data_IF_005470944133
#
_entry.id   IF_005470944133
#
_cell.length_a   1.000
_cell.length_b   1.000
_cell.length_c   1.000
_cell.angle_alpha   90.00
_cell.angle_beta   90.00
_cell.angle_gamma   90.00
#
_symmetry.space_group_name_H-M   'P 1'
#
loop_
_entity.id
_entity.type
_entity.pdbx_description
1 polymer ?
2 non-polymer ?
3 water ?
#
# COMPACT_ATOMS: atom_id res chain seq x y z
N UNK A 12 26.88 -10.26 6.30
CA UNK A 12 28.24 -10.52 5.72
C UNK A 12 28.17 -10.96 4.26
N UNK A 13 27.35 -11.99 4.00
CA UNK A 13 27.20 -12.57 2.65
C UNK A 13 25.87 -13.33 2.54
N UNK A 14 25.42 -13.54 1.30
CA UNK A 14 24.23 -14.36 1.03
C UNK A 14 24.48 -15.80 1.45
N UNK A 15 23.46 -16.43 2.03
CA UNK A 15 23.58 -17.80 2.53
C UNK A 15 23.24 -18.74 1.39
N UNK A 16 24.06 -19.79 1.23
CA UNK A 16 24.00 -20.73 0.09
C UNK A 16 22.57 -21.24 -0.21
N UNK A 17 21.78 -21.41 0.85
CA UNK A 17 20.35 -21.72 0.74
C UNK A 17 19.53 -20.66 -0.01
N UNK A 18 19.84 -19.37 0.19
CA UNK A 18 19.17 -18.26 -0.51
C UNK A 18 19.61 -18.15 -1.97
N UNK A 19 20.93 -18.25 -2.19
CA UNK A 19 21.53 -18.24 -3.53
C UNK A 19 20.86 -19.22 -4.47
N UNK A 20 20.59 -20.43 -3.98
CA UNK A 20 19.83 -21.44 -4.73
C UNK A 20 18.39 -20.99 -4.98
N UNK A 21 17.75 -20.46 -3.94
CA UNK A 21 16.37 -19.96 -4.01
C UNK A 21 16.19 -18.78 -4.98
N UNK A 22 17.10 -17.81 -4.89
CA UNK A 22 17.13 -16.67 -5.83
C UNK A 22 17.28 -17.19 -7.26
N UNK A 23 18.35 -17.95 -7.48
CA UNK A 23 18.67 -18.55 -8.79
C UNK A 23 17.55 -19.41 -9.38
N UNK A 24 16.80 -20.11 -8.52
CA UNK A 24 15.61 -20.85 -8.95
C UNK A 24 14.50 -19.89 -9.40
N UNK A 25 14.30 -18.81 -8.63
CA UNK A 25 13.25 -17.82 -8.90
C UNK A 25 13.46 -17.08 -10.22
N UNK A 26 14.70 -16.66 -10.46
CA UNK A 26 15.04 -15.90 -11.69
C UNK A 26 14.89 -16.80 -12.91
N UNK A 27 15.40 -18.04 -12.81
CA UNK A 27 15.31 -19.03 -13.90
C UNK A 27 13.86 -19.35 -14.28
N UNK A 28 13.04 -19.62 -13.28
CA UNK A 28 11.59 -19.85 -13.47
C UNK A 28 10.91 -18.66 -14.13
N UNK A 29 11.34 -17.45 -13.76
CA UNK A 29 10.79 -16.20 -14.30
C UNK A 29 11.16 -15.97 -15.77
N UNK A 30 12.40 -16.27 -16.16
CA UNK A 30 12.87 -16.02 -17.54
C UNK A 30 12.14 -16.83 -18.61
N UNK A 31 11.56 -17.98 -18.23
CA UNK A 31 10.70 -18.76 -19.13
C UNK A 31 9.31 -18.13 -19.37
N UNK A 32 8.99 -17.04 -18.68
CA UNK A 32 7.66 -16.43 -18.77
C UNK A 32 7.50 -15.57 -20.02
N UNK A 34 6.04 -15.79 -23.82
CA UNK A 34 7.15 -15.60 -24.75
C UNK A 34 6.72 -15.44 -26.23
N UNK A 35 5.42 -15.29 -26.47
CA UNK A 35 4.87 -15.23 -27.82
C UNK A 35 5.20 -13.88 -28.51
N UNK A 36 5.63 -13.96 -29.78
CA UNK A 36 6.02 -12.79 -30.58
C UNK A 36 4.92 -12.39 -31.55
N UNK A 58 -11.26 1.59 -31.80
CA UNK A 58 -11.08 1.72 -30.35
C UNK A 58 -11.43 0.43 -29.61
N UNK A 59 -12.61 -0.12 -29.92
CA UNK A 59 -13.04 -1.43 -29.40
C UNK A 59 -12.12 -2.54 -29.88
N UNK A 60 -11.65 -2.45 -31.13
CA UNK A 60 -10.65 -3.37 -31.68
C UNK A 60 -9.30 -3.25 -30.96
N UNK A 61 -8.90 -2.02 -30.68
CA UNK A 61 -7.67 -1.74 -29.91
C UNK A 61 -7.75 -2.24 -28.47
N UNK A 62 -8.87 -1.94 -27.82
CA UNK A 62 -9.17 -2.47 -26.49
C UNK A 62 -9.19 -4.01 -26.49
N UNK A 63 -9.90 -4.59 -27.45
CA UNK A 63 -9.97 -6.05 -27.61
C UNK A 63 -8.61 -6.71 -27.90
N UNK A 64 -7.70 -5.95 -28.52
CA UNK A 64 -6.31 -6.39 -28.67
C UNK A 64 -5.62 -6.50 -27.31
N UNK A 65 -5.67 -5.42 -26.53
CA UNK A 65 -4.98 -5.36 -25.23
C UNK A 65 -5.43 -6.41 -24.23
N UNK A 66 -6.73 -6.66 -24.18
CA UNK A 66 -7.28 -7.73 -23.35
C UNK A 66 -6.68 -9.12 -23.64
N UNK A 67 -6.43 -9.41 -24.92
CA UNK A 67 -5.80 -10.67 -25.31
C UNK A 67 -4.33 -10.74 -24.84
N UNK A 68 -3.66 -9.60 -24.81
CA UNK A 68 -2.32 -9.48 -24.20
C UNK A 68 -2.38 -9.70 -22.69
N UNK A 69 -3.40 -9.12 -22.05
CA UNK A 69 -3.64 -9.33 -20.61
C UNK A 69 -3.94 -10.78 -20.29
N UNK A 70 -4.77 -11.43 -21.11
CA UNK A 70 -5.09 -12.87 -20.97
C UNK A 70 -3.84 -13.74 -20.97
N UNK A 71 -2.97 -13.56 -21.96
CA UNK A 71 -1.72 -14.35 -22.08
C UNK A 71 -0.80 -14.14 -20.86
N UNK A 72 -0.71 -12.90 -20.39
CA UNK A 72 0.17 -12.55 -19.28
C UNK A 72 -0.35 -13.11 -17.94
N UNK A 73 -1.66 -13.05 -17.73
CA UNK A 73 -2.32 -13.68 -16.56
C UNK A 73 -2.02 -15.19 -16.50
N UNK A 74 -2.17 -15.87 -17.64
CA UNK A 74 -1.86 -17.30 -17.74
C UNK A 74 -0.40 -17.61 -17.44
N UNK A 75 0.50 -16.72 -17.87
CA UNK A 75 1.93 -16.84 -17.55
C UNK A 75 2.23 -16.66 -16.05
N UNK A 76 1.49 -15.76 -15.40
CA UNK A 76 1.64 -15.49 -13.95
C UNK A 76 1.18 -16.67 -13.08
N UNK A 77 0.05 -17.28 -13.44
CA UNK A 77 -0.44 -18.46 -12.70
C UNK A 77 0.52 -19.63 -12.79
N UNK A 78 1.07 -19.86 -13.99
CA UNK A 78 2.12 -20.87 -14.19
C UNK A 78 3.39 -20.53 -13.40
N UNK A 79 3.71 -19.23 -13.32
CA UNK A 79 4.82 -18.76 -12.48
C UNK A 79 4.54 -18.93 -10.99
N UNK A 80 3.31 -18.63 -10.57
CA UNK A 80 2.88 -18.77 -9.17
C UNK A 80 2.96 -20.22 -8.69
N UNK A 81 2.68 -21.18 -9.55
CA UNK A 81 2.86 -22.61 -9.22
C UNK A 81 4.31 -22.93 -8.91
N UNK A 82 5.23 -22.36 -9.69
CA UNK A 82 6.67 -22.60 -9.51
C UNK A 82 7.28 -21.96 -8.26
N UNK A 83 6.64 -20.95 -7.66
CA UNK A 83 7.13 -20.37 -6.40
C UNK A 83 6.93 -21.35 -5.24
N UNK A 84 7.98 -21.58 -4.41
CA UNK A 84 7.88 -22.49 -3.26
C UNK A 84 6.81 -22.08 -2.24
N UNK A 85 5.91 -23.02 -1.96
CA UNK A 85 4.90 -22.84 -0.92
C UNK A 85 3.53 -22.34 -1.37
N UNK A 86 3.44 -21.77 -2.58
CA UNK A 86 2.15 -21.32 -3.11
C UNK A 86 1.15 -22.47 -3.28
N UNK A 87 1.66 -23.60 -3.75
CA UNK A 87 0.90 -24.84 -3.96
C UNK A 87 0.30 -25.38 -2.65
N UNK A 88 1.04 -25.22 -1.55
CA UNK A 88 0.62 -25.66 -0.21
C UNK A 88 -0.68 -25.03 0.30
N UNK A 89 -1.02 -23.83 -0.17
CA UNK A 89 -2.14 -23.06 0.36
C UNK A 89 -3.46 -23.54 -0.20
N UNK A 90 -4.54 -23.23 0.52
CA UNK A 90 -5.89 -23.52 0.06
C UNK A 90 -6.22 -22.76 -1.23
N UNK A 91 -6.97 -23.41 -2.11
CA UNK A 91 -7.31 -22.84 -3.41
C UNK A 91 -8.00 -21.47 -3.29
N UNK A 92 -8.93 -21.36 -2.35
CA UNK A 92 -9.62 -20.10 -2.06
C UNK A 92 -8.65 -18.95 -1.76
N UNK A 93 -7.60 -19.24 -1.00
CA UNK A 93 -6.52 -18.28 -0.76
C UNK A 93 -5.63 -18.09 -1.99
N UNK A 94 -5.31 -19.17 -2.68
CA UNK A 94 -4.55 -19.09 -3.96
C UNK A 94 -5.23 -18.17 -4.96
N UNK A 95 -6.56 -18.25 -5.06
CA UNK A 95 -7.36 -17.35 -5.89
C UNK A 95 -7.25 -15.91 -5.39
N UNK A 96 -7.47 -15.73 -4.08
CA UNK A 96 -7.47 -14.39 -3.45
C UNK A 96 -6.16 -13.63 -3.66
N UNK A 97 -5.04 -14.33 -3.57
CA UNK A 97 -3.72 -13.76 -3.85
C UNK A 97 -3.54 -13.42 -5.33
N UNK A 98 -3.96 -14.32 -6.22
CA UNK A 98 -3.83 -14.09 -7.66
C UNK A 98 -4.69 -12.93 -8.17
N UNK A 99 -5.93 -12.85 -7.71
CA UNK A 99 -6.83 -11.75 -8.09
C UNK A 99 -6.18 -10.38 -7.88
N UNK A 100 -5.71 -10.17 -6.67
CA UNK A 100 -5.08 -8.91 -6.28
C UNK A 100 -3.69 -8.71 -6.89
N UNK A 101 -2.88 -9.76 -6.92
CA UNK A 101 -1.49 -9.67 -7.38
C UNK A 101 -1.32 -9.42 -8.88
N UNK A 102 -2.20 -10.01 -9.70
CA UNK A 102 -2.00 -10.02 -11.16
C UNK A 102 -1.81 -8.63 -11.77
N UNK A 103 -2.62 -7.66 -11.36
CA UNK A 103 -2.45 -6.28 -11.83
C UNK A 103 -1.07 -5.70 -11.44
N UNK A 104 -0.63 -5.99 -10.22
CA UNK A 104 0.61 -5.42 -9.68
C UNK A 104 1.86 -6.04 -10.32
N UNK A 105 1.84 -7.35 -10.53
CA UNK A 105 2.89 -8.08 -11.29
C UNK A 105 3.00 -7.53 -12.72
N UNK A 106 1.86 -7.29 -13.36
CA UNK A 106 1.85 -6.72 -14.70
C UNK A 106 2.49 -5.34 -14.72
N UNK A 107 2.11 -4.50 -13.76
CA UNK A 107 2.69 -3.17 -13.63
C UNK A 107 4.19 -3.21 -13.32
N UNK A 108 4.62 -4.21 -12.55
CA UNK A 108 6.06 -4.45 -12.37
C UNK A 108 6.73 -4.83 -13.68
N UNK A 109 6.11 -5.74 -14.44
CA UNK A 109 6.64 -6.16 -15.75
C UNK A 109 6.70 -5.02 -16.76
N UNK A 110 5.64 -4.21 -16.80
CA UNK A 110 5.60 -2.97 -17.58
C UNK A 110 6.79 -2.05 -17.25
N UNK A 111 7.08 -1.89 -15.96
CA UNK A 111 8.20 -1.07 -15.51
C UNK A 111 9.55 -1.65 -15.93
N UNK A 112 9.67 -2.98 -15.88
CA UNK A 112 10.92 -3.65 -16.23
C UNK A 112 11.34 -3.44 -17.69
N UNK A 113 10.38 -3.52 -18.61
CA UNK A 113 10.62 -3.33 -20.05
C UNK A 113 10.21 -1.96 -20.60
N UNK A 114 10.02 -0.99 -19.71
CA UNK A 114 9.86 0.41 -20.12
C UNK A 114 11.19 0.95 -20.63
N UNK A 115 11.17 1.54 -21.82
CA UNK A 115 12.36 2.10 -22.47
C UNK A 115 12.32 3.63 -22.36
N UNK A 116 13.27 4.20 -21.62
CA UNK A 116 13.36 5.66 -21.44
C UNK A 116 13.94 6.40 -22.66
N UNK A 117 14.61 5.66 -23.55
CA UNK A 117 15.11 6.22 -24.82
C UNK A 117 14.00 6.46 -25.84
N UNK A 118 12.97 5.61 -25.82
CA UNK A 118 11.86 5.69 -26.78
C UNK A 118 10.47 6.02 -26.17
N UNK A 119 10.37 6.00 -24.85
CA UNK A 119 9.09 6.17 -24.13
C UNK A 119 8.01 5.14 -24.54
N UNK A 120 8.44 3.91 -24.78
CA UNK A 120 7.54 2.83 -25.20
C UNK A 120 7.61 1.65 -24.22
N UNK A 121 6.46 1.02 -24.02
CA UNK A 121 6.33 -0.18 -23.17
C UNK A 121 6.21 -1.40 -24.07
N UNK A 122 7.02 -2.42 -23.80
CA UNK A 122 7.06 -3.62 -24.63
C UNK A 122 6.44 -4.78 -23.86
N UNK A 123 5.49 -5.48 -24.50
CA UNK A 123 4.87 -6.69 -23.94
C UNK A 123 5.47 -7.93 -24.60
N UNK A 126 7.76 -8.74 -28.00
CA UNK A 126 8.12 -7.42 -28.51
C UNK A 126 6.91 -6.66 -29.07
N UNK A 127 5.80 -6.74 -28.36
CA UNK A 127 4.59 -5.94 -28.64
C UNK A 127 4.78 -4.54 -28.04
N UNK A 128 5.33 -3.60 -28.81
CA UNK A 128 5.67 -2.25 -28.33
C UNK A 128 4.53 -1.25 -28.47
N UNK A 129 4.31 -0.45 -27.43
CA UNK A 129 3.21 0.55 -27.38
C UNK A 129 3.66 1.85 -26.73
N UNK A 130 3.17 2.96 -27.29
CA UNK A 130 3.43 4.31 -26.80
C UNK A 130 2.20 4.82 -26.05
N UNK A 131 2.35 5.97 -25.41
CA UNK A 131 1.28 6.58 -24.62
C UNK A 131 -0.02 6.80 -25.39
N UNK A 132 0.10 7.24 -26.64
CA UNK A 132 -1.07 7.49 -27.48
C UNK A 132 -1.81 6.20 -27.85
N UNK A 133 -1.07 5.12 -28.09
CA UNK A 133 -1.68 3.78 -28.32
C UNK A 133 -2.58 3.35 -27.15
N UNK A 134 -2.14 3.59 -25.92
CA UNK A 134 -2.95 3.30 -24.73
C UNK A 134 -4.16 4.23 -24.63
N UNK A 135 -3.97 5.51 -24.97
CA UNK A 135 -5.06 6.49 -24.99
C UNK A 135 -6.12 6.20 -26.06
N UNK A 136 -5.67 5.73 -27.22
CA UNK A 136 -6.55 5.39 -28.34
C UNK A 136 -7.49 4.20 -28.04
N UNK A 137 -7.05 3.30 -27.15
CA UNK A 137 -7.85 2.14 -26.73
C UNK A 137 -8.87 2.44 -25.61
N UNK A 138 -9.00 3.71 -25.20
CA UNK A 138 -9.99 4.12 -24.21
C UNK A 138 -9.49 4.21 -22.77
N UNK A 139 -8.19 4.02 -22.55
CA UNK A 139 -7.60 4.22 -21.21
C UNK A 139 -7.45 5.71 -20.91
N UNK A 140 -7.90 6.13 -19.72
CA UNK A 140 -7.86 7.53 -19.31
C UNK A 140 -6.42 7.96 -18.96
N UNK A 141 -6.15 9.26 -19.11
CA UNK A 141 -4.79 9.79 -18.93
C UNK A 141 -4.36 9.79 -17.45
N UNK A 142 -5.33 9.92 -16.56
CA UNK A 142 -5.10 9.81 -15.11
C UNK A 142 -4.54 8.44 -14.69
N UNK A 143 -4.75 7.41 -15.51
CA UNK A 143 -4.20 6.08 -15.26
C UNK A 143 -2.88 5.81 -16.01
N UNK A 144 -2.75 6.31 -17.24
CA UNK A 144 -1.55 6.05 -18.06
C UNK A 144 -0.32 6.77 -17.52
N UNK A 145 -0.46 8.07 -17.22
CA UNK A 145 0.67 8.90 -16.80
C UNK A 145 1.38 8.38 -15.53
N UNK A 146 0.60 8.01 -14.49
CA UNK A 146 1.21 7.38 -13.31
C UNK A 146 1.99 6.08 -13.56
N UNK A 147 1.52 5.24 -14.50
CA UNK A 147 2.23 4.00 -14.85
C UNK A 147 3.60 4.33 -15.43
N UNK A 148 3.64 5.34 -16.30
CA UNK A 148 4.90 5.84 -16.85
C UNK A 148 5.80 6.45 -15.78
N UNK A 149 5.23 7.32 -14.95
CA UNK A 149 5.96 7.89 -13.80
C UNK A 149 6.49 6.81 -12.85
N UNK A 150 5.68 5.78 -12.62
CA UNK A 150 6.09 4.62 -11.81
C UNK A 150 7.27 3.90 -12.46
N UNK A 151 7.17 3.66 -13.77
CA UNK A 151 8.24 3.01 -14.54
C UNK A 151 9.58 3.77 -14.53
N UNK A 152 9.54 5.10 -14.63
CA UNK A 152 10.76 5.91 -14.58
C UNK A 152 11.38 5.85 -13.17
N UNK A 153 10.55 5.90 -12.15
CA UNK A 153 11.01 5.75 -10.76
C UNK A 153 11.63 4.38 -10.53
N UNK A 154 11.01 3.34 -11.07
CA UNK A 154 11.59 1.98 -11.03
C UNK A 154 12.91 1.92 -11.78
N UNK A 155 12.98 2.59 -12.93
CA UNK A 155 14.23 2.67 -13.71
C UNK A 155 15.39 3.30 -12.93
N UNK A 156 15.10 4.38 -12.20
CA UNK A 156 16.09 5.04 -11.35
C UNK A 156 16.66 4.16 -10.22
N UNK A 157 15.87 3.22 -9.72
CA UNK A 157 16.34 2.26 -8.71
C UNK A 157 17.36 1.26 -9.24
N UNK A 158 17.36 1.01 -10.55
CA UNK A 158 18.33 0.16 -11.21
C UNK A 158 18.22 -1.29 -10.79
N UNK A 159 17.00 -1.82 -10.84
CA UNK A 159 16.74 -3.20 -10.39
C UNK A 159 17.23 -4.22 -11.41
N UNK A 160 18.00 -5.20 -10.95
CA UNK A 160 18.35 -6.36 -11.78
C UNK A 160 17.23 -7.40 -11.73
N UNK A 161 17.40 -8.50 -12.46
CA UNK A 161 16.37 -9.56 -12.53
C UNK A 161 16.11 -10.30 -11.22
N UNK A 162 17.13 -10.43 -10.38
CA UNK A 162 16.98 -11.05 -9.05
C UNK A 162 16.11 -10.19 -8.14
N UNK A 163 16.38 -8.88 -8.11
CA UNK A 163 15.57 -7.92 -7.36
C UNK A 163 14.12 -7.90 -7.83
N UNK A 164 13.91 -7.86 -9.13
CA UNK A 164 12.54 -7.95 -9.70
C UNK A 164 11.85 -9.25 -9.30
N UNK A 165 12.56 -10.37 -9.42
CA UNK A 165 12.01 -11.70 -9.08
C UNK A 165 11.56 -11.80 -7.62
N UNK A 166 12.41 -11.35 -6.71
CA UNK A 166 12.09 -11.33 -5.28
C UNK A 166 10.94 -10.39 -4.94
N UNK A 167 10.89 -9.26 -5.61
CA UNK A 167 9.82 -8.27 -5.44
C UNK A 167 8.46 -8.86 -5.83
N UNK A 168 8.45 -9.68 -6.89
CA UNK A 168 7.25 -10.39 -7.34
C UNK A 168 6.78 -11.44 -6.32
N UNK A 169 7.71 -12.20 -5.76
CA UNK A 169 7.41 -13.17 -4.71
C UNK A 169 6.79 -12.50 -3.47
N UNK A 170 7.40 -11.39 -3.04
CA UNK A 170 6.91 -10.59 -1.91
C UNK A 170 5.51 -10.06 -2.19
N UNK A 171 5.26 -9.65 -3.44
CA UNK A 171 3.96 -9.14 -3.86
C UNK A 171 2.86 -10.20 -3.81
N UNK A 172 3.18 -11.40 -4.29
CA UNK A 172 2.22 -12.53 -4.29
C UNK A 172 1.77 -12.86 -2.87
N UNK A 173 2.74 -13.03 -1.96
CA UNK A 173 2.44 -13.39 -0.57
C UNK A 173 2.17 -12.15 0.29
N UNK A 174 1.04 -11.50 0.05
CA UNK A 174 0.62 -10.34 0.84
C UNK A 174 -0.54 -10.75 1.74
N UNK A 175 -0.34 -10.62 3.06
CA UNK A 175 -1.31 -11.09 4.05
C UNK A 175 -2.60 -10.26 4.11
N UNK A 176 -2.51 -8.99 3.73
CA UNK A 176 -3.65 -8.05 3.83
C UNK A 176 -4.50 -7.94 2.54
N UNK A 177 -4.46 -8.95 1.69
CA UNK A 177 -5.34 -9.00 0.51
C UNK A 177 -6.76 -9.33 0.97
N UNK A 178 -7.79 -8.89 0.23
CA UNK A 178 -9.16 -9.16 0.67
C UNK A 178 -9.57 -10.62 0.54
N UNK A 179 -10.33 -11.11 1.53
CA UNK A 179 -10.84 -12.50 1.58
C UNK A 179 -9.76 -13.59 1.72
N UNK A 180 -8.68 -13.30 2.45
CA UNK A 180 -7.63 -14.30 2.73
C UNK A 180 -7.95 -15.02 4.04
N UNK A 181 -8.15 -16.33 3.95
CA UNK A 181 -8.48 -17.17 5.11
C UNK A 181 -7.31 -17.37 6.08
N UNK A 182 -6.09 -17.50 5.56
CA UNK A 182 -4.90 -17.80 6.36
C UNK A 182 -3.80 -16.72 6.24
N UNK A 183 -4.07 -15.50 6.74
CA UNK A 183 -3.08 -14.42 6.63
C UNK A 183 -1.73 -14.72 7.28
N UNK A 184 -1.75 -15.44 8.40
CA UNK A 184 -0.53 -15.85 9.11
C UNK A 184 0.40 -16.72 8.27
N UNK A 185 -0.16 -17.72 7.60
CA UNK A 185 0.62 -18.58 6.70
C UNK A 185 1.19 -17.80 5.51
N UNK A 186 0.41 -16.86 4.98
CA UNK A 186 0.84 -16.04 3.85
C UNK A 186 1.99 -15.12 4.26
N UNK A 187 1.88 -14.50 5.43
CA UNK A 187 2.97 -13.66 5.98
C UNK A 187 4.25 -14.47 6.21
N UNK A 188 4.10 -15.72 6.64
CA UNK A 188 5.23 -16.61 6.88
C UNK A 188 5.95 -17.04 5.59
N UNK A 189 5.18 -17.23 4.52
CA UNK A 189 5.75 -17.56 3.21
C UNK A 189 6.47 -16.37 2.56
N UNK A 190 6.03 -15.16 2.91
CA UNK A 190 6.64 -13.92 2.40
C UNK A 190 8.01 -13.63 3.00
N UNK A 191 8.15 -13.84 4.33
CA UNK A 191 9.38 -13.48 5.07
C UNK A 191 10.71 -13.91 4.43
N UNK A 192 10.83 -15.18 3.97
CA UNK A 192 12.08 -15.60 3.31
C UNK A 192 12.50 -14.73 2.11
N UNK A 193 11.52 -14.29 1.33
CA UNK A 193 11.78 -13.43 0.15
C UNK A 193 12.16 -12.01 0.53
N UNK A 194 11.57 -11.51 1.62
CA UNK A 194 11.94 -10.21 2.18
C UNK A 194 13.34 -10.28 2.80
N UNK A 195 13.65 -11.38 3.47
CA UNK A 195 14.99 -11.63 4.01
C UNK A 195 16.04 -11.73 2.91
N UNK A 196 15.70 -12.48 1.85
CA UNK A 196 16.61 -12.64 0.71
C UNK A 196 16.85 -11.32 -0.01
N UNK A 197 15.77 -10.53 -0.20
CA UNK A 197 15.87 -9.24 -0.87
C UNK A 197 16.72 -8.26 -0.08
N UNK A 198 16.55 -8.25 1.24
CA UNK A 198 17.41 -7.46 2.13
C UNK A 198 18.87 -7.85 1.96
N UNK A 199 19.17 -9.13 2.08
CA UNK A 199 20.55 -9.66 1.95
C UNK A 199 21.16 -9.39 0.56
N UNK A 200 20.37 -9.60 -0.49
CA UNK A 200 20.81 -9.35 -1.86
C UNK A 200 21.15 -7.88 -2.11
N UNK A 201 20.27 -6.97 -1.70
CA UNK A 201 20.48 -5.53 -1.90
C UNK A 201 21.70 -4.99 -1.17
N UNK A 202 21.98 -5.55 -0.01
CA UNK A 202 23.18 -5.19 0.77
C UNK A 202 24.48 -5.57 0.03
N UNK A 203 24.48 -6.71 -0.66
CA UNK A 203 25.66 -7.14 -1.42
C UNK A 203 25.85 -6.34 -2.72
N UNK A 204 24.77 -6.01 -3.40
CA UNK A 204 24.83 -5.31 -4.69
C UNK A 204 25.32 -3.87 -4.54
N UNK A 205 24.75 -3.14 -3.57
CA UNK A 205 25.16 -1.78 -3.25
C UNK A 205 25.28 -1.59 -1.72
N UNK A 206 26.42 -2.02 -1.14
CA UNK A 206 26.73 -1.81 0.29
C UNK A 206 26.65 -0.36 0.77
N UNK A 207 27.01 0.59 -0.09
CA UNK A 207 27.04 2.01 0.28
C UNK A 207 25.64 2.65 0.31
N UNK A 208 24.78 2.30 -0.67
CA UNK A 208 23.42 2.82 -0.76
C UNK A 208 22.45 1.98 0.10
N UNK A 209 22.32 2.36 1.36
CA UNK A 209 21.44 1.68 2.31
C UNK A 209 19.94 1.90 2.04
N UNK A 210 19.59 3.06 1.49
CA UNK A 210 18.17 3.43 1.26
C UNK A 210 17.51 2.80 0.01
N UNK A 211 18.26 2.04 -0.78
CA UNK A 211 17.70 1.41 -1.99
C UNK A 211 16.61 0.41 -1.67
N UNK A 212 16.88 -0.49 -0.72
CA UNK A 212 15.94 -1.53 -0.32
C UNK A 212 14.63 -0.98 0.26
N UNK A 213 14.71 -0.01 1.19
CA UNK A 213 13.49 0.67 1.65
C UNK A 213 12.66 1.29 0.52
N UNK A 214 13.33 2.00 -0.40
CA UNK A 214 12.67 2.62 -1.55
C UNK A 214 12.02 1.59 -2.50
N UNK A 215 12.68 0.45 -2.71
CA UNK A 215 12.08 -0.64 -3.47
C UNK A 215 10.77 -1.11 -2.85
N UNK A 216 10.81 -1.36 -1.53
CA UNK A 216 9.62 -1.82 -0.80
C UNK A 216 8.51 -0.78 -0.80
N UNK A 217 8.87 0.51 -0.78
CA UNK A 217 7.87 1.58 -0.87
C UNK A 217 7.16 1.65 -2.23
N UNK A 218 7.75 1.06 -3.28
CA UNK A 218 7.05 0.89 -4.57
C UNK A 218 5.86 -0.07 -4.48
N UNK A 219 5.92 -1.02 -3.54
CA UNK A 219 4.76 -1.88 -3.25
C UNK A 219 3.56 -1.06 -2.78
N UNK A 220 3.81 0.03 -2.08
CA UNK A 220 2.77 0.97 -1.65
C UNK A 220 2.13 1.64 -2.87
N UNK A 221 2.97 2.07 -3.82
CA UNK A 221 2.50 2.66 -5.08
C UNK A 221 1.68 1.70 -5.93
N UNK A 222 2.04 0.41 -5.95
CA UNK A 222 1.26 -0.60 -6.68
C UNK A 222 -0.16 -0.79 -6.13
N UNK A 223 -0.38 -0.58 -4.84
CA UNK A 223 -1.73 -0.64 -4.27
C UNK A 223 -2.64 0.45 -4.78
N UNK A 224 -2.13 1.68 -4.83
CA UNK A 224 -2.91 2.80 -5.39
C UNK A 224 -3.15 2.63 -6.88
N UNK A 225 -2.12 2.22 -7.62
CA UNK A 225 -2.28 1.95 -9.06
C UNK A 225 -3.28 0.81 -9.32
N UNK A 226 -3.31 -0.19 -8.43
CA UNK A 226 -4.34 -1.22 -8.46
C UNK A 226 -5.73 -0.65 -8.17
N UNK A 227 -5.81 0.28 -7.23
CA UNK A 227 -7.06 0.98 -6.91
C UNK A 227 -7.57 1.84 -8.09
N UNK A 228 -6.65 2.52 -8.78
CA UNK A 228 -7.00 3.32 -9.97
C UNK A 228 -7.42 2.42 -11.14
N UNK A 229 -6.78 1.25 -11.26
CA UNK A 229 -7.10 0.28 -12.30
C UNK A 229 -8.55 -0.22 -12.23
N UNK A 230 -9.06 -0.41 -11.01
CA UNK A 230 -10.49 -0.76 -10.80
C UNK A 230 -11.44 0.37 -11.25
N UNK A 231 -11.05 1.62 -11.00
CA UNK A 231 -11.78 2.77 -11.55
C UNK A 231 -11.69 2.86 -13.08
N UNK A 232 -10.53 2.49 -13.63
CA UNK A 232 -10.32 2.42 -15.08
C UNK A 232 -11.24 1.39 -15.73
N UNK A 233 -11.31 0.21 -15.14
CA UNK A 233 -12.24 -0.86 -15.57
C UNK A 233 -13.70 -0.38 -15.63
N UNK A 234 -14.13 0.30 -14.57
CA UNK A 234 -15.49 0.85 -14.52
C UNK A 234 -15.72 1.95 -15.56
N UNK A 235 -14.73 2.81 -15.75
CA UNK A 235 -14.77 3.86 -16.78
C UNK A 235 -14.85 3.30 -18.21
N UNK A 236 -14.18 2.17 -18.43
CA UNK A 236 -14.28 1.45 -19.71
C UNK A 236 -15.69 0.90 -19.95
N UNK A 237 -16.33 0.35 -18.91
CA UNK A 237 -17.72 -0.12 -19.00
C UNK A 237 -18.68 0.98 -19.47
N UNK A 238 -18.45 2.20 -18.99
CA UNK A 238 -19.20 3.39 -19.43
C UNK A 238 -19.03 3.64 -20.93
N UNK A 239 -17.81 3.48 -21.44
CA UNK A 239 -17.52 3.61 -22.88
C UNK A 239 -17.89 2.36 -23.70
N UNK A 240 -18.87 1.57 -23.25
CA UNK A 240 -19.28 0.33 -23.93
C UNK A 240 -18.12 -0.65 -24.15
N UNK A 241 -17.20 -0.70 -23.18
CA UNK A 241 -16.00 -1.53 -23.22
C UNK A 241 -15.98 -2.45 -22.00
N UNK A 242 -16.42 -3.70 -22.18
CA UNK A 242 -16.49 -4.70 -21.10
C UNK A 242 -15.39 -5.75 -21.24
N UNK A 243 -14.94 -6.29 -20.11
CA UNK A 243 -13.82 -7.22 -20.06
C UNK A 243 -14.21 -8.64 -20.47
N UNK A 244 -13.28 -9.41 -21.10
CA UNK A 244 -13.43 -10.86 -21.36
C UNK A 244 -13.61 -11.71 -20.10
N UNK A 245 -13.81 -13.05 -20.25
CA UNK A 245 -14.27 -13.84 -19.11
C UNK A 245 -13.23 -14.07 -17.99
N UNK A 246 -11.98 -14.35 -18.38
CA UNK A 246 -10.88 -14.55 -17.43
C UNK A 246 -10.56 -13.27 -16.65
N UNK A 247 -10.46 -12.15 -17.39
CA UNK A 247 -10.15 -10.85 -16.79
C UNK A 247 -11.29 -10.32 -15.92
N UNK A 248 -12.53 -10.55 -16.34
CA UNK A 248 -13.72 -10.17 -15.56
C UNK A 248 -13.82 -10.97 -14.25
N UNK A 249 -13.32 -12.22 -14.26
CA UNK A 249 -13.24 -13.02 -13.04
C UNK A 249 -12.36 -12.35 -11.98
N UNK A 250 -11.20 -11.87 -12.42
CA UNK A 250 -10.21 -11.23 -11.52
C UNK A 250 -10.44 -9.73 -11.23
N UNK A 251 -10.97 -8.98 -12.21
CA UNK A 251 -11.05 -7.51 -12.09
C UNK A 251 -12.45 -6.86 -12.03
N UNK A 252 -13.48 -7.54 -12.49
CA UNK A 252 -14.84 -6.97 -12.51
C UNK A 252 -15.55 -7.16 -11.17
N UNK A 253 -16.38 -6.18 -10.80
CA UNK A 253 -17.12 -6.21 -9.53
C UNK A 253 -18.20 -5.14 -9.51
N UNK A 261 -17.33 -16.84 -8.34
CA UNK A 261 -17.30 -18.15 -9.01
C UNK A 261 -16.25 -18.20 -10.12
N UNK A 262 -14.99 -18.06 -9.72
CA UNK A 262 -13.84 -18.05 -10.65
C UNK A 262 -13.51 -19.42 -11.27
N UNK A 263 -14.39 -19.85 -12.18
CA UNK A 263 -14.32 -21.18 -12.80
C UNK A 263 -13.10 -21.33 -13.73
N UNK A 264 -12.85 -20.30 -14.53
CA UNK A 264 -11.69 -20.26 -15.41
C UNK A 264 -10.38 -20.39 -14.63
N UNK A 265 -10.28 -19.64 -13.53
CA UNK A 265 -9.07 -19.57 -12.71
C UNK A 265 -8.71 -20.87 -11.95
N UNK A 266 -9.72 -21.71 -11.69
CA UNK A 266 -9.51 -23.03 -11.07
C UNK A 266 -8.75 -24.02 -11.98
N UNK A 267 -9.18 -24.11 -13.24
CA UNK A 267 -8.63 -25.07 -14.20
C UNK A 267 -7.12 -24.94 -14.42
N UNK A 268 -6.65 -23.69 -14.54
CA UNK A 268 -5.21 -23.40 -14.70
C UNK A 268 -4.43 -23.80 -13.45
N UNK A 269 -5.05 -23.61 -12.28
CA UNK A 269 -4.45 -24.05 -11.01
C UNK A 269 -4.54 -25.56 -10.83
N UNK B 13 26.23 4.02 13.99
CA UNK B 13 25.35 4.48 15.04
C UNK B 13 24.71 5.78 14.65
N UNK B 14 23.79 6.24 15.47
CA UNK B 14 23.01 7.42 15.16
C UNK B 14 23.83 8.67 15.25
N UNK B 15 23.41 9.68 14.53
CA UNK B 15 24.06 10.97 14.58
C UNK B 15 23.21 11.78 15.51
N UNK B 16 23.86 12.47 16.43
CA UNK B 16 23.18 13.19 17.49
C UNK B 16 22.23 14.19 16.90
N UNK B 17 22.53 14.68 15.71
CA UNK B 17 21.63 15.62 15.04
C UNK B 17 20.27 14.95 14.77
N UNK B 18 20.28 13.68 14.39
CA UNK B 18 19.02 12.97 14.18
C UNK B 18 18.27 12.90 15.48
N UNK B 19 19.03 12.66 16.53
CA UNK B 19 18.49 12.34 17.82
C UNK B 19 17.60 13.44 18.31
N UNK B 20 18.01 14.67 18.09
CA UNK B 20 17.17 15.77 18.50
C UNK B 20 15.88 15.68 17.73
N UNK B 21 16.01 15.35 16.45
CA UNK B 21 14.85 15.30 15.57
C UNK B 21 13.83 14.30 16.01
N UNK B 22 14.29 13.10 16.27
CA UNK B 22 13.45 12.02 16.81
C UNK B 22 12.76 12.52 18.08
N UNK B 23 13.57 12.97 19.04
CA UNK B 23 13.09 13.50 20.34
C UNK B 23 12.07 14.64 20.21
N UNK B 24 12.26 15.50 19.20
CA UNK B 24 11.28 16.55 18.89
C UNK B 24 9.97 15.95 18.37
N UNK B 25 10.08 14.93 17.50
CA UNK B 25 8.92 14.28 16.89
C UNK B 25 8.04 13.53 17.89
N UNK B 26 8.68 12.81 18.81
CA UNK B 26 7.96 12.04 19.84
C UNK B 26 7.24 12.99 20.79
N UNK B 27 7.95 14.05 21.22
CA UNK B 27 7.40 15.05 22.14
C UNK B 27 6.17 15.76 21.55
N UNK B 28 6.31 16.22 20.31
CA UNK B 28 5.21 16.83 19.56
C UNK B 28 4.00 15.90 19.44
N UNK B 29 4.28 14.61 19.24
CA UNK B 29 3.25 13.58 19.11
C UNK B 29 2.47 13.31 20.39
N UNK B 30 3.17 13.25 21.53
CA UNK B 30 2.52 12.96 22.83
C UNK B 30 1.46 13.98 23.27
N UNK B 31 1.60 15.23 22.81
CA UNK B 31 0.61 16.28 23.07
C UNK B 31 -0.64 16.10 22.21
N UNK B 43 -18.04 15.26 24.69
CA UNK B 43 -18.60 14.71 23.45
C UNK B 43 -20.05 14.26 23.66
N UNK B 44 -20.83 14.27 22.58
CA UNK B 44 -22.21 13.71 22.52
C UNK B 44 -22.36 12.36 23.25
N UNK B 45 -23.59 12.01 23.70
CA UNK B 45 -23.76 10.82 24.52
C UNK B 45 -23.67 9.51 23.71
N UNK B 46 -22.99 8.51 24.28
CA UNK B 46 -22.95 7.16 23.76
C UNK B 46 -24.09 6.37 24.38
N UNK B 47 -25.04 5.83 23.56
CA UNK B 47 -26.16 5.05 24.14
C UNK B 47 -25.77 3.72 24.77
N UNK B 57 -30.92 4.07 18.08
CA UNK B 57 -29.67 4.13 18.85
C UNK B 57 -28.41 3.97 17.98
N UNK B 58 -28.53 3.26 16.85
CA UNK B 58 -27.44 3.10 15.89
C UNK B 58 -26.94 4.45 15.35
N UNK B 59 -27.87 5.30 14.93
CA UNK B 59 -27.56 6.63 14.43
C UNK B 59 -26.92 7.51 15.50
N UNK B 60 -27.40 7.38 16.74
CA UNK B 60 -26.79 8.05 17.90
C UNK B 60 -25.37 7.54 18.18
N UNK B 61 -25.19 6.23 18.07
CA UNK B 61 -23.86 5.58 18.22
C UNK B 61 -22.89 5.99 17.10
N UNK B 62 -23.37 5.95 15.87
CA UNK B 62 -22.63 6.46 14.72
C UNK B 62 -22.26 7.94 14.90
N UNK B 63 -23.25 8.75 15.27
CA UNK B 63 -23.06 10.18 15.52
C UNK B 63 -22.08 10.47 16.67
N UNK B 64 -21.97 9.53 17.62
CA UNK B 64 -20.94 9.60 18.65
C UNK B 64 -19.54 9.44 18.04
N UNK B 65 -19.35 8.37 17.27
CA UNK B 65 -18.04 8.05 16.69
C UNK B 65 -17.50 9.13 15.75
N UNK B 66 -18.37 9.70 14.94
CA UNK B 66 -18.00 10.82 14.07
C UNK B 66 -17.42 12.02 14.83
N UNK B 67 -17.97 12.31 16.00
CA UNK B 67 -17.44 13.40 16.86
C UNK B 67 -16.06 13.06 17.41
N UNK B 68 -15.80 11.77 17.66
CA UNK B 68 -14.45 11.30 17.99
C UNK B 68 -13.51 11.43 16.80
N UNK B 69 -13.99 11.10 15.61
CA UNK B 69 -13.23 11.29 14.37
C UNK B 69 -12.91 12.77 14.11
N UNK B 70 -13.89 13.64 14.32
CA UNK B 70 -13.70 15.10 14.19
C UNK B 70 -12.55 15.62 15.08
N UNK B 71 -12.58 15.27 16.37
CA UNK B 71 -11.56 15.71 17.32
C UNK B 71 -10.16 15.21 16.93
N UNK B 72 -10.08 13.96 16.45
CA UNK B 72 -8.81 13.33 16.09
C UNK B 72 -8.22 13.94 14.81
N UNK B 73 -9.07 14.23 13.83
CA UNK B 73 -8.67 14.96 12.60
C UNK B 73 -8.05 16.33 12.94
N UNK B 74 -8.72 17.07 13.83
CA UNK B 74 -8.23 18.38 14.29
C UNK B 74 -6.88 18.26 15.02
N UNK B 75 -6.71 17.18 15.78
CA UNK B 75 -5.43 16.89 16.45
C UNK B 75 -4.30 16.58 15.46
N UNK B 76 -4.64 15.89 14.36
CA UNK B 76 -3.66 15.54 13.31
C UNK B 76 -3.18 16.76 12.52
N UNK B 77 -4.08 17.69 12.20
CA UNK B 77 -3.70 18.91 11.48
C UNK B 77 -2.77 19.78 12.35
N UNK B 78 -3.09 19.89 13.65
CA UNK B 78 -2.21 20.56 14.61
C UNK B 78 -0.86 19.86 14.74
N UNK B 79 -0.86 18.53 14.67
CA UNK B 79 0.36 17.73 14.65
C UNK B 79 1.15 17.94 13.36
N UNK B 80 0.44 17.98 12.23
CA UNK B 80 1.07 18.19 10.92
C UNK B 80 1.78 19.54 10.81
N UNK B 81 1.25 20.57 11.46
CA UNK B 81 1.93 21.87 11.54
C UNK B 81 3.27 21.76 12.26
N UNK B 82 3.30 20.98 13.34
CA UNK B 82 4.52 20.80 14.15
C UNK B 82 5.62 19.95 13.48
N UNK B 83 5.27 19.15 12.46
CA UNK B 83 6.28 18.36 11.72
C UNK B 83 7.15 19.31 10.87
N UNK B 84 8.49 19.16 10.94
CA UNK B 84 9.40 20.04 10.17
C UNK B 84 9.21 19.94 8.65
N UNK B 85 8.98 21.08 8.02
CA UNK B 85 8.86 21.15 6.56
C UNK B 85 7.46 21.08 5.98
N UNK B 86 6.48 20.60 6.74
CA UNK B 86 5.09 20.51 6.24
C UNK B 86 4.51 21.88 5.89
N UNK B 87 4.80 22.86 6.73
CA UNK B 87 4.36 24.25 6.54
C UNK B 87 4.93 24.88 5.25
N UNK B 88 6.16 24.49 4.91
CA UNK B 88 6.87 24.96 3.71
C UNK B 88 6.16 24.65 2.38
N UNK B 89 5.37 23.58 2.35
CA UNK B 89 4.69 23.13 1.13
C UNK B 89 3.45 23.96 0.87
N UNK B 90 3.01 23.98 -0.40
CA UNK B 90 1.80 24.70 -0.80
C UNK B 90 0.57 24.15 -0.11
N UNK B 91 -0.38 25.03 0.22
CA UNK B 91 -1.63 24.65 0.90
C UNK B 91 -2.39 23.55 0.18
N UNK B 92 -2.49 23.67 -1.15
CA UNK B 92 -3.12 22.65 -2.00
C UNK B 92 -2.52 21.26 -1.81
N UNK B 93 -1.19 21.20 -1.68
CA UNK B 93 -0.49 19.97 -1.35
C UNK B 93 -0.68 19.57 0.11
N UNK B 94 -0.62 20.55 1.03
CA UNK B 94 -0.91 20.31 2.45
C UNK B 94 -2.27 19.64 2.66
N UNK B 95 -3.27 20.12 1.92
CA UNK B 95 -4.61 19.50 1.92
C UNK B 95 -4.56 18.07 1.37
N UNK B 96 -3.91 17.91 0.21
CA UNK B 96 -3.83 16.62 -0.48
C UNK B 96 -3.19 15.52 0.36
N UNK B 97 -2.14 15.88 1.11
CA UNK B 97 -1.48 14.96 2.03
C UNK B 97 -2.38 14.63 3.23
N UNK B 98 -3.04 15.63 3.79
CA UNK B 98 -3.93 15.42 4.95
C UNK B 98 -5.16 14.58 4.63
N UNK B 99 -5.79 14.83 3.48
CA UNK B 99 -6.95 14.04 3.04
C UNK B 99 -6.66 12.53 3.06
N UNK B 100 -5.58 12.16 2.40
CA UNK B 100 -5.17 10.76 2.30
C UNK B 100 -4.60 10.19 3.60
N UNK B 101 -3.77 10.98 4.28
CA UNK B 101 -3.09 10.52 5.50
C UNK B 101 -3.98 10.28 6.71
N UNK B 102 -5.00 11.13 6.89
CA UNK B 102 -5.80 11.14 8.13
C UNK B 102 -6.36 9.76 8.52
N UNK B 103 -6.92 9.03 7.56
CA UNK B 103 -7.40 7.67 7.86
C UNK B 103 -6.27 6.73 8.32
N UNK B 104 -5.11 6.84 7.68
CA UNK B 104 -3.98 5.95 7.95
C UNK B 104 -3.32 6.22 9.30
N UNK B 105 -3.15 7.50 9.63
CA UNK B 105 -2.69 7.95 10.96
C UNK B 105 -3.63 7.48 12.06
N UNK B 106 -4.93 7.57 11.82
CA UNK B 106 -5.91 7.10 12.80
C UNK B 106 -5.80 5.60 13.03
N UNK B 107 -5.68 4.85 11.94
CA UNK B 107 -5.48 3.40 12.03
C UNK B 107 -4.18 3.03 12.72
N UNK B 108 -3.13 3.83 12.51
CA UNK B 108 -1.89 3.67 13.29
C UNK B 108 -2.11 3.93 14.78
N UNK B 109 -2.84 5.00 15.10
CA UNK B 109 -3.17 5.34 16.49
C UNK B 109 -4.04 4.29 17.17
N UNK B 110 -5.04 3.80 16.44
CA UNK B 110 -5.85 2.66 16.86
C UNK B 110 -4.99 1.44 17.24
N UNK B 111 -4.00 1.15 16.39
CA UNK B 111 -3.08 0.03 16.63
C UNK B 111 -2.21 0.26 17.86
N UNK B 112 -1.78 1.50 18.07
CA UNK B 112 -0.91 1.84 19.21
C UNK B 112 -1.58 1.58 20.56
N UNK B 113 -2.85 1.97 20.70
CA UNK B 113 -3.61 1.80 21.95
C UNK B 113 -4.57 0.59 21.94
N UNK B 114 -4.40 -0.32 20.99
CA UNK B 114 -5.08 -1.61 21.03
C UNK B 114 -4.51 -2.47 22.15
N UNK B 115 -5.39 -3.00 22.99
CA UNK B 115 -5.01 -3.83 24.13
C UNK B 115 -5.33 -5.31 23.83
N UNK B 116 -4.28 -6.13 23.73
CA UNK B 116 -4.46 -7.58 23.45
C UNK B 116 -4.94 -8.39 24.66
N UNK B 117 -4.83 -7.84 25.86
CA UNK B 117 -5.35 -8.46 27.09
C UNK B 117 -6.87 -8.33 27.20
N UNK B 118 -7.44 -7.24 26.67
CA UNK B 118 -8.88 -6.97 26.75
C UNK B 118 -9.63 -6.96 25.40
N UNK B 119 -8.89 -6.95 24.28
CA UNK B 119 -9.44 -6.79 22.93
C UNK B 119 -10.28 -5.50 22.75
N UNK B 120 -9.82 -4.42 23.38
CA UNK B 120 -10.50 -3.12 23.30
C UNK B 120 -9.57 -2.04 22.72
N UNK B 121 -10.17 -1.12 21.96
CA UNK B 121 -9.46 0.02 21.37
C UNK B 121 -9.82 1.26 22.17
N UNK B 124 -9.69 11.00 21.59
CA UNK B 124 -10.07 10.70 22.97
C UNK B 124 -8.89 10.43 23.90
N UNK B 125 -9.18 10.40 25.19
CA UNK B 125 -8.19 10.14 26.26
C UNK B 125 -8.31 8.70 26.76
N UNK B 126 -9.52 8.28 27.11
CA UNK B 126 -9.79 6.91 27.54
C UNK B 126 -11.21 6.44 27.20
N UNK B 127 -11.66 6.79 26.00
CA UNK B 127 -12.92 6.29 25.44
C UNK B 127 -12.68 4.90 24.85
N UNK B 128 -12.92 3.87 25.65
CA UNK B 128 -12.65 2.47 25.26
C UNK B 128 -13.84 1.80 24.57
N UNK B 129 -13.56 1.06 23.50
CA UNK B 129 -14.58 0.37 22.69
C UNK B 129 -14.15 -1.05 22.30
N UNK B 130 -15.12 -1.96 22.31
CA UNK B 130 -14.93 -3.35 21.90
C UNK B 130 -15.51 -3.56 20.52
N UNK B 131 -15.28 -4.74 19.95
CA UNK B 131 -15.76 -5.07 18.61
C UNK B 131 -17.26 -4.92 18.43
N UNK B 132 -18.04 -5.30 19.43
CA UNK B 132 -19.50 -5.21 19.35
C UNK B 132 -19.98 -3.75 19.35
N UNK B 133 -19.31 -2.89 20.12
CA UNK B 133 -19.59 -1.44 20.09
C UNK B 133 -19.47 -0.84 18.69
N UNK B 134 -18.43 -1.25 17.95
CA UNK B 134 -18.24 -0.81 16.56
C UNK B 134 -19.30 -1.40 15.63
N UNK B 135 -19.66 -2.65 15.85
CA UNK B 135 -20.72 -3.33 15.08
C UNK B 135 -22.11 -2.72 15.31
N UNK B 136 -22.38 -2.32 16.56
CA UNK B 136 -23.66 -1.72 16.94
C UNK B 136 -23.90 -0.34 16.28
N UNK B 137 -22.81 0.37 15.97
CA UNK B 137 -22.90 1.67 15.29
C UNK B 137 -23.04 1.60 13.76
N UNK B 138 -23.18 0.39 13.20
CA UNK B 138 -23.42 0.21 11.76
C UNK B 138 -22.18 -0.08 10.92
N UNK B 139 -21.02 -0.24 11.56
CA UNK B 139 -19.80 -0.63 10.85
C UNK B 139 -19.82 -2.13 10.52
N UNK B 140 -19.54 -2.46 9.26
CA UNK B 140 -19.56 -3.85 8.78
C UNK B 140 -18.36 -4.63 9.32
N UNK B 141 -18.53 -5.95 9.45
CA UNK B 141 -17.51 -6.83 10.03
C UNK B 141 -16.28 -6.98 9.12
N UNK B 142 -16.50 -6.87 7.80
CA UNK B 142 -15.43 -6.87 6.81
C UNK B 142 -14.43 -5.72 7.01
N UNK B 143 -14.85 -4.64 7.67
CA UNK B 143 -13.98 -3.51 7.99
C UNK B 143 -13.37 -3.57 9.40
N UNK B 144 -14.16 -4.03 10.38
CA UNK B 144 -13.71 -4.08 11.78
C UNK B 144 -12.60 -5.12 11.99
N UNK B 145 -12.83 -6.34 11.50
CA UNK B 145 -11.89 -7.45 11.74
C UNK B 145 -10.47 -7.19 11.22
N UNK B 146 -10.33 -6.66 9.99
CA UNK B 146 -9.00 -6.26 9.51
C UNK B 146 -8.26 -5.22 10.34
N UNK B 147 -8.98 -4.25 10.92
CA UNK B 147 -8.37 -3.23 11.78
C UNK B 147 -7.77 -3.89 13.02
N UNK B 148 -8.53 -4.83 13.59
CA UNK B 148 -8.03 -5.63 14.73
C UNK B 148 -6.84 -6.52 14.33
N UNK B 149 -6.96 -7.23 13.21
CA UNK B 149 -5.84 -8.02 12.68
C UNK B 149 -4.60 -7.16 12.38
N UNK B 150 -4.82 -5.96 11.87
CA UNK B 150 -3.74 -4.99 11.64
C UNK B 150 -3.09 -4.59 12.97
N UNK B 151 -3.92 -4.29 13.97
CA UNK B 151 -3.45 -3.93 15.31
C UNK B 151 -2.61 -5.02 16.00
N UNK B 152 -3.03 -6.27 15.87
CA UNK B 152 -2.26 -7.40 16.44
C UNK B 152 -0.92 -7.58 15.75
N UNK B 153 -0.91 -7.42 14.42
CA UNK B 153 0.32 -7.45 13.64
C UNK B 153 1.26 -6.32 14.04
N UNK B 154 0.72 -5.12 14.22
CA UNK B 154 1.50 -3.99 14.73
C UNK B 154 2.04 -4.27 16.12
N UNK B 155 1.21 -4.88 16.97
CA UNK B 155 1.63 -5.25 18.33
C UNK B 155 2.81 -6.22 18.35
N UNK B 156 2.79 -7.21 17.46
CA UNK B 156 3.90 -8.17 17.30
C UNK B 156 5.23 -7.53 16.92
N UNK B 157 5.19 -6.42 16.18
CA UNK B 157 6.42 -5.68 15.81
C UNK B 157 7.08 -4.99 17.01
N UNK B 158 6.31 -4.70 18.05
CA UNK B 158 6.83 -4.15 19.30
C UNK B 158 7.35 -2.74 19.14
N UNK B 159 6.55 -1.88 18.50
CA UNK B 159 6.96 -0.52 18.21
C UNK B 159 6.93 0.35 19.47
N UNK B 160 8.03 1.06 19.73
CA UNK B 160 8.05 2.12 20.74
C UNK B 160 7.51 3.42 20.15
N UNK B 161 7.44 4.47 20.96
CA UNK B 161 6.87 5.77 20.53
C UNK B 161 7.71 6.49 19.45
N UNK B 162 9.02 6.28 19.45
CA UNK B 162 9.90 6.85 18.41
C UNK B 162 9.61 6.22 17.05
N UNK B 163 9.51 4.89 17.02
CA UNK B 163 9.16 4.15 15.80
C UNK B 163 7.78 4.55 15.26
N UNK B 164 6.79 4.64 16.16
CA UNK B 164 5.46 5.12 15.77
C UNK B 164 5.51 6.53 15.20
N UNK B 165 6.23 7.44 15.88
CA UNK B 165 6.35 8.84 15.45
C UNK B 165 6.96 8.99 14.06
N UNK B 166 8.05 8.28 13.82
CA UNK B 166 8.72 8.28 12.51
C UNK B 166 7.85 7.69 11.40
N UNK B 167 7.12 6.63 11.75
CA UNK B 167 6.20 5.97 10.81
C UNK B 167 5.10 6.92 10.35
N UNK B 168 4.62 7.75 11.28
CA UNK B 168 3.60 8.78 11.01
C UNK B 168 4.14 9.87 10.07
N UNK B 169 5.37 10.33 10.33
CA UNK B 169 6.04 11.31 9.46
C UNK B 169 6.20 10.79 8.04
N UNK B 170 6.67 9.54 7.91
CA UNK B 170 6.84 8.86 6.61
C UNK B 170 5.49 8.75 5.89
N UNK B 171 4.43 8.47 6.65
CA UNK B 171 3.09 8.35 6.08
C UNK B 171 2.56 9.68 5.52
N UNK B 172 2.76 10.77 6.26
CA UNK B 172 2.33 12.10 5.85
C UNK B 172 2.99 12.51 4.53
N UNK B 173 4.31 12.37 4.45
CA UNK B 173 5.07 12.75 3.25
C UNK B 173 5.13 11.60 2.24
N UNK B 174 3.99 11.30 1.61
CA UNK B 174 3.91 10.29 0.58
C UNK B 174 3.72 10.97 -0.77
N UNK B 175 4.65 10.75 -1.70
CA UNK B 175 4.68 11.46 -2.98
C UNK B 175 3.56 11.05 -3.94
N UNK B 176 3.07 9.81 -3.81
CA UNK B 176 2.06 9.26 -4.71
C UNK B 176 0.59 9.45 -4.27
N UNK B 177 0.33 10.44 -3.42
CA UNK B 177 -1.03 10.78 -3.02
C UNK B 177 -1.71 11.51 -4.18
N UNK B 178 -3.05 11.43 -4.28
CA UNK B 178 -3.74 12.07 -5.41
C UNK B 178 -3.73 13.60 -5.33
N UNK B 179 -3.57 14.25 -6.49
CA UNK B 179 -3.57 15.72 -6.63
C UNK B 179 -2.38 16.43 -5.96
N UNK B 180 -1.20 15.80 -5.93
CA UNK B 180 0.00 16.45 -5.35
C UNK B 180 0.78 17.19 -6.45
N UNK B 181 0.89 18.51 -6.29
CA UNK B 181 1.62 19.36 -7.24
C UNK B 181 3.13 19.17 -7.22
N UNK B 182 3.72 18.94 -6.04
CA UNK B 182 5.18 18.87 -5.86
C UNK B 182 5.64 17.52 -5.28
N UNK B 183 5.47 16.42 -6.03
CA UNK B 183 5.87 15.09 -5.51
C UNK B 183 7.35 14.98 -5.13
N UNK B 184 8.21 15.64 -5.89
CA UNK B 184 9.65 15.66 -5.63
C UNK B 184 10.00 16.24 -4.26
N UNK B 185 9.42 17.39 -3.93
CA UNK B 185 9.64 18.02 -2.62
C UNK B 185 9.09 17.16 -1.47
N UNK B 186 7.95 16.50 -1.69
CA UNK B 186 7.35 15.62 -0.69
C UNK B 186 8.25 14.40 -0.43
N UNK B 187 8.76 13.79 -1.51
CA UNK B 187 9.70 12.67 -1.39
C UNK B 187 10.98 13.07 -0.66
N UNK B 188 11.45 14.30 -0.89
CA UNK B 188 12.64 14.83 -0.23
C UNK B 188 12.45 15.08 1.27
N UNK B 189 11.26 15.53 1.65
CA UNK B 189 10.90 15.71 3.07
C UNK B 189 10.74 14.38 3.81
N UNK B 190 10.34 13.33 3.09
CA UNK B 190 10.17 11.98 3.65
C UNK B 190 11.50 11.30 3.98
N UNK B 191 12.49 11.42 3.08
CA UNK B 191 13.78 10.69 3.20
C UNK B 191 14.46 10.74 4.57
N UNK B 192 14.56 11.94 5.20
CA UNK B 192 15.17 12.01 6.54
C UNK B 192 14.51 11.12 7.60
N UNK B 193 13.18 10.99 7.54
CA UNK B 193 12.44 10.16 8.48
C UNK B 193 12.60 8.66 8.20
N UNK B 194 12.74 8.32 6.92
CA UNK B 194 13.05 6.94 6.52
C UNK B 194 14.48 6.57 6.91
N UNK B 195 15.40 7.52 6.74
CA UNK B 195 16.79 7.36 7.18
C UNK B 195 16.90 7.22 8.69
N UNK B 196 16.17 8.06 9.42
CA UNK B 196 16.15 8.02 10.88
C UNK B 196 15.56 6.71 11.39
N UNK B 197 14.46 6.27 10.77
CA UNK B 197 13.79 5.03 11.16
C UNK B 197 14.66 3.82 10.93
N UNK B 198 15.37 3.80 9.79
CA UNK B 198 16.37 2.77 9.51
C UNK B 198 17.44 2.73 10.61
N UNK B 199 18.06 3.88 10.87
CA UNK B 199 19.12 4.00 11.89
C UNK B 199 18.64 3.64 13.29
N UNK B 200 17.46 4.12 13.66
CA UNK B 200 16.87 3.83 14.97
C UNK B 200 16.60 2.33 15.17
N UNK B 201 15.97 1.69 14.19
CA UNK B 201 15.63 0.26 14.29
C UNK B 201 16.86 -0.64 14.41
N UNK B 202 17.94 -0.24 13.73
CA UNK B 202 19.20 -0.97 13.79
C UNK B 202 19.82 -0.93 15.20
N UNK B 203 19.69 0.20 15.90
CA UNK B 203 20.22 0.34 17.25
C UNK B 203 19.38 -0.40 18.30
N UNK B 204 18.07 -0.35 18.15
CA UNK B 204 17.15 -0.96 19.13
C UNK B 204 17.23 -2.49 19.13
N UNK B 205 17.19 -3.08 17.94
CA UNK B 205 17.34 -4.53 17.76
C UNK B 205 18.30 -4.85 16.61
N UNK B 206 19.63 -4.80 16.87
CA UNK B 206 20.66 -5.18 15.90
C UNK B 206 20.51 -6.59 15.31
N UNK B 207 20.01 -7.53 16.10
CA UNK B 207 19.89 -8.92 15.67
C UNK B 207 18.67 -9.15 14.76
N UNK B 208 17.54 -8.52 15.09
CA UNK B 208 16.30 -8.64 14.28
C UNK B 208 16.28 -7.63 13.13
N UNK B 209 16.87 -8.03 12.01
CA UNK B 209 17.03 -7.15 10.84
C UNK B 209 15.72 -6.91 10.08
N UNK B 210 14.80 -7.88 10.12
CA UNK B 210 13.54 -7.81 9.38
C UNK B 210 12.43 -6.93 9.99
N UNK B 211 12.67 -6.34 11.15
CA UNK B 211 11.68 -5.47 11.80
C UNK B 211 11.34 -4.23 10.96
N UNK B 212 12.39 -3.54 10.51
CA UNK B 212 12.24 -2.32 9.73
C UNK B 212 11.53 -2.53 8.38
N UNK B 213 11.91 -3.57 7.61
CA UNK B 213 11.16 -3.92 6.41
C UNK B 213 9.67 -4.19 6.69
N UNK B 214 9.38 -4.97 7.73
CA UNK B 214 8.00 -5.27 8.12
C UNK B 214 7.21 -4.04 8.56
N UNK B 215 7.85 -3.10 9.26
CA UNK B 215 7.22 -1.82 9.59
C UNK B 215 6.79 -1.08 8.32
N UNK B 216 7.71 -0.96 7.37
CA UNK B 216 7.42 -0.27 6.11
C UNK B 216 6.34 -0.97 5.29
N UNK B 217 6.29 -2.30 5.37
CA UNK B 217 5.23 -3.05 4.69
C UNK B 217 3.84 -2.83 5.28
N UNK B 218 3.75 -2.34 6.51
CA UNK B 218 2.47 -1.90 7.10
C UNK B 218 1.90 -0.68 6.39
N UNK B 219 2.75 0.15 5.81
CA UNK B 219 2.30 1.26 4.96
C UNK B 219 1.49 0.74 3.76
N UNK B 220 1.86 -0.42 3.25
CA UNK B 220 1.13 -1.08 2.16
C UNK B 220 -0.27 -1.49 2.63
N UNK B 221 -0.34 -2.07 3.84
CA UNK B 221 -1.61 -2.44 4.46
C UNK B 221 -2.54 -1.26 4.72
N UNK B 222 -1.98 -0.12 5.10
CA UNK B 222 -2.78 1.09 5.33
C UNK B 222 -3.46 1.62 4.06
N UNK B 223 -2.86 1.41 2.89
CA UNK B 223 -3.49 1.82 1.62
C UNK B 223 -4.74 1.00 1.33
N UNK B 224 -4.67 -0.31 1.53
CA UNK B 224 -5.85 -1.18 1.33
C UNK B 224 -6.93 -0.89 2.38
N UNK B 225 -6.54 -0.72 3.63
CA UNK B 225 -7.50 -0.37 4.69
C UNK B 225 -8.14 0.99 4.45
N UNK B 226 -7.39 1.93 3.87
CA UNK B 226 -7.95 3.19 3.39
C UNK B 226 -8.94 2.99 2.24
N UNK B 227 -8.61 2.08 1.32
CA UNK B 227 -9.52 1.70 0.23
C UNK B 227 -10.83 1.06 0.73
N UNK B 228 -10.73 0.20 1.74
CA UNK B 228 -11.91 -0.44 2.35
C UNK B 228 -12.76 0.60 3.11
N UNK B 229 -12.08 1.55 3.77
CA UNK B 229 -12.75 2.63 4.51
C UNK B 229 -13.66 3.48 3.62
N UNK B 230 -13.24 3.75 2.39
CA UNK B 230 -14.08 4.45 1.41
C UNK B 230 -15.33 3.66 1.02
N UNK B 231 -15.19 2.34 0.90
CA UNK B 231 -16.35 1.45 0.70
C UNK B 231 -17.26 1.42 1.93
N UNK B 232 -16.66 1.47 3.12
CA UNK B 232 -17.40 1.52 4.39
C UNK B 232 -18.25 2.79 4.48
N UNK B 233 -17.65 3.94 4.15
CA UNK B 233 -18.34 5.24 4.10
C UNK B 233 -19.56 5.20 3.19
N UNK B 234 -19.39 4.64 1.98
CA UNK B 234 -20.48 4.52 1.01
C UNK B 234 -21.59 3.58 1.50
N UNK B 235 -21.21 2.48 2.12
CA UNK B 235 -22.19 1.56 2.63
C UNK B 235 -23.03 2.29 3.64
N UNK B 236 -22.38 3.01 4.53
CA UNK B 236 -23.12 3.69 5.57
C UNK B 236 -24.07 4.73 5.02
N UNK B 237 -23.66 5.44 3.99
CA UNK B 237 -24.53 6.44 3.44
C UNK B 237 -25.75 5.67 3.03
N UNK B 238 -25.54 4.47 2.55
CA UNK B 238 -26.65 3.68 2.08
C UNK B 238 -27.63 3.46 3.21
N UNK B 239 -27.13 3.28 4.41
CA UNK B 239 -28.02 3.09 5.54
C UNK B 239 -28.13 4.32 6.43
N UNK B 242 -24.69 9.33 6.91
CA UNK B 242 -23.98 10.43 6.27
C UNK B 242 -23.08 11.16 7.25
N UNK B 243 -21.86 11.39 6.80
CA UNK B 243 -20.85 11.98 7.63
C UNK B 243 -21.07 13.46 7.87
N UNK B 244 -20.43 13.94 8.93
CA UNK B 244 -20.45 15.35 9.31
C UNK B 244 -19.68 16.14 8.27
N UNK B 245 -19.87 17.46 8.26
CA UNK B 245 -19.29 18.30 7.20
C UNK B 245 -17.77 18.21 7.11
N UNK B 246 -17.06 18.15 8.23
CA UNK B 246 -15.62 18.09 8.14
C UNK B 246 -15.11 16.78 7.53
N UNK B 247 -15.67 15.66 7.96
CA UNK B 247 -15.19 14.41 7.44
C UNK B 247 -15.59 14.34 6.01
N UNK B 248 -16.83 14.68 5.73
CA UNK B 248 -17.30 14.60 4.35
C UNK B 248 -16.37 15.33 3.37
N UNK B 249 -15.72 16.39 3.84
CA UNK B 249 -14.70 17.10 3.05
C UNK B 249 -13.55 16.19 2.68
N UNK B 250 -13.06 15.43 3.66
CA UNK B 250 -11.91 14.54 3.49
C UNK B 250 -12.23 13.14 2.92
N UNK B 251 -13.41 12.58 3.25
CA UNK B 251 -13.73 11.17 2.91
C UNK B 251 -14.89 10.92 1.93
N UNK B 252 -15.80 11.86 1.75
CA UNK B 252 -16.98 11.64 0.90
C UNK B 252 -16.68 11.92 -0.57
N UNK B 253 -17.32 11.16 -1.46
CA UNK B 253 -17.11 11.25 -2.89
C UNK B 253 -17.74 12.51 -3.48
N UNK B 262 -13.77 22.35 1.07
CA UNK B 262 -12.60 22.22 1.92
C UNK B 262 -12.46 23.37 2.92
N UNK B 263 -13.57 24.00 3.30
CA UNK B 263 -13.54 25.25 4.07
C UNK B 263 -13.09 25.03 5.50
N UNK B 264 -13.59 23.95 6.12
CA UNK B 264 -13.19 23.56 7.47
C UNK B 264 -11.69 23.28 7.54
N UNK B 265 -11.18 22.53 6.57
CA UNK B 265 -9.76 22.12 6.55
C UNK B 265 -8.76 23.28 6.34
N UNK B 266 -9.19 24.34 5.69
CA UNK B 266 -8.35 25.55 5.49
C UNK B 266 -8.13 26.33 6.78
N UNK B 267 -9.20 26.56 7.53
CA UNK B 267 -9.16 27.35 8.78
C UNK B 267 -8.21 26.76 9.83
N UNK B 268 -8.23 25.43 9.96
CA UNK B 268 -7.32 24.70 10.87
C UNK B 268 -5.86 24.86 10.42
N UNK B 269 -5.62 24.88 9.12
CA UNK B 269 -4.30 25.14 8.57
C UNK B 269 -3.90 26.62 8.69
N UNK B 270 -4.87 27.54 8.55
CA UNK B 270 -4.62 28.97 8.73
C UNK B 270 -4.77 29.40 10.19
N UNK B 271 -3.71 29.17 10.96
CA UNK B 271 -3.69 29.47 12.40
C UNK B 271 -2.26 29.39 12.94
X LIG C 1 -2.59 -3.46 -19.98
X LIG C 1 -2.13 -4.65 -20.53
X LIG C 1 -1.86 -4.73 -21.89
X LIG C 1 -2.03 -3.63 -22.71
X LIG C 1 -2.53 -2.47 -22.17
X LIG C 1 -2.83 -2.39 -20.82
X LIG C 1 -7.64 -4.29 -19.32
X LIG C 1 -6.04 -5.13 -21.06
X LIG C 1 -6.70 -2.71 -21.04
X LIG C 1 -6.45 -3.94 -20.20
X LIG C 1 -5.15 -2.94 -18.35
X LIG C 1 -2.02 1.32 -19.07
X LIG C 1 -0.71 1.52 -19.48
X LIG C 1 0.23 0.52 -19.36
X LIG C 1 -0.16 -0.71 -18.83
X LIG C 1 -1.48 -0.93 -18.42
X LIG C 1 -2.09 -2.39 -16.41
X LIG C 1 -3.61 -2.31 -16.54
X LIG C 1 -2.41 0.10 -18.55
X LIG C 1 -0.15 -2.85 -18.08
X LIG C 1 -2.62 -3.34 -18.47
X LIG C 1 -1.58 -2.32 -17.87
X LIG C 1 0.59 -1.86 -18.62
X LIG C 1 -3.87 -2.85 -17.89
X LIG C 1 -6.08 -2.37 -17.85
X LIG C 1 -5.19 -3.72 -19.44
X LIG C 1 0.24 -3.98 -17.82
X LIG D 1 -13.31 5.63 13.89
X LIG D 1 -13.06 6.68 14.76
X LIG D 1 -13.64 6.73 16.02
X LIG D 1 -14.49 5.73 16.42
X LIG D 1 -14.81 4.70 15.54
X LIG D 1 -14.24 4.67 14.28
X LIG D 1 -16.25 8.11 11.23
X LIG D 1 -17.14 6.42 12.83
X LIG D 1 -17.17 5.94 10.39
X LIG D 1 -16.42 6.64 11.52
X LIG D 1 -14.26 5.62 10.87
X LIG D 1 -13.22 0.84 13.18
X LIG D 1 -12.48 0.39 14.27
X LIG D 1 -11.48 1.18 14.81
X LIG D 1 -11.23 2.42 14.24
X LIG D 1 -11.96 2.88 13.15
X LIG D 1 -10.89 4.33 11.32
X LIG D 1 -12.13 4.54 10.47
X LIG D 1 -12.96 2.08 12.62
X LIG D 1 -10.37 4.48 13.83
X LIG D 1 -12.42 5.46 12.68
X LIG D 1 -11.44 4.24 12.76
X LIG D 1 -10.31 3.40 14.63
X LIG D 1 -13.05 5.26 11.37
X LIG D 1 -14.56 5.49 9.71
X LIG D 1 -15.03 6.20 11.81
X LIG D 1 -9.70 5.50 13.96
#
# INVERSE_FOLDING_TARGET
MGHHHHHHGEGVQLTAAQELMIQQLVAAQLQCNKRSFSDQPKVTPWPLGADPASGSASQQRFAHFTELAIISVQEIVDFAKQVPGFLQLGREDQIALLKASTIEIMLLETARRYNHETECITFLKDFTYSKDDFHRAGLQVEFINPIFEFSRAMRRLGLDDAEYALLIAINIFSADRPNVQEPGRVEALQQPYVEALLSYTRIKRPQDQLRFPRMLMKLVSLRTLSSVHSEQVFALRLQDKKLPPLLSEIWDVHEGSGSGSHKILHRLLQDSSS
MGHHHHHHGEGVQLTAAQELMIQQLVAAQLQCNKRSFSDQPKVTPWPLGADPASGSASQQRFAHFTELAIISVQEIVDFAKQVPGFLQLGREDQIALLKASTIEIMLLETARRYNHETECITFLKDFTYSKDDFHRAGLQVEFINPIFEFSRAMRRLGLDDAEYALLIAINIFSADRPNVQEPGRVEALQQPYVEALLSYTRIKRPQDQLRFPRMLMKLVSLRTLSSVHSEQVFALRLQDKKLPPLLSEIWDVHEGSGSGSHKILHRLLQDSSS
D40 C22 C27 C26 C25 C24 C23 C20 C19 C18 C17 C14 C1 C2 C3 C4 C5 C13 C12 C6 C8 C10 C9 N7 N11 O15 O16 O21
D40 C22 C27 C26 C25 C24 C23 C20 C19 C18 C17 C14 C1 C2 C3 C4 C5 C13 C12 C6 C8 C10 C9 N7 N11 O15 O16 O21
#
